data_IF_427488826709
#
_entry.id   IF_427488826709
#
_cell.length_a   1.000
_cell.length_b   1.000
_cell.length_c   1.000
_cell.angle_alpha   90.00
_cell.angle_beta   90.00
_cell.angle_gamma   90.00
#
_symmetry.space_group_name_H-M   'P 1'
#
loop_
_entity.id
_entity.type
_entity.pdbx_description
1 polymer ?
#
# COMPACT_ATOMS: atom_id res chain seq x y z
N UNK A 1 11.92 -10.87 12.96
CA UNK A 1 11.50 -10.41 11.86
C UNK A 1 10.03 -9.38 12.36
N UNK A 2 9.17 -10.77 12.07
CA UNK A 2 7.77 -10.36 12.53
C UNK A 2 7.25 -9.24 14.18
N UNK A 3 8.09 -9.77 15.00
CA UNK A 3 7.75 -8.63 16.35
C UNK A 3 8.54 -7.42 15.70
N UNK A 4 9.37 -7.33 15.41
CA UNK A 4 9.84 -6.30 15.05
C UNK A 4 9.59 -4.96 13.80
N UNK A 5 8.80 -5.56 13.04
CA UNK A 5 7.54 -5.33 12.23
C UNK A 5 6.54 -4.80 12.80
N UNK A 6 6.25 -5.57 13.90
CA UNK A 6 4.98 -5.11 15.04
C UNK A 6 5.53 -3.53 15.95
N UNK A 7 6.87 -4.10 16.36
CA UNK A 7 7.19 -2.72 17.07
C UNK A 7 7.33 -1.52 16.33
N UNK A 8 7.83 -1.79 15.14
CA UNK A 8 7.81 -0.59 14.37
C UNK A 8 6.61 0.02 13.97
N UNK A 9 5.73 -0.26 13.52
CA UNK A 9 4.28 0.08 13.14
C UNK A 9 3.57 0.24 14.25
N UNK A 10 3.86 -0.36 15.32
CA UNK A 10 3.38 0.60 16.67
C UNK A 10 3.95 1.80 16.82
N UNK A 11 5.02 2.23 16.42
CA UNK A 11 6.32 3.28 16.93
C UNK A 11 6.02 4.64 16.25
N UNK A 12 5.89 3.84 14.68
CA UNK A 12 6.32 5.04 13.56
C UNK A 12 5.15 4.90 12.33
N UNK A 13 4.00 3.93 12.56
CA UNK A 13 3.02 4.05 11.47
C UNK A 13 3.49 3.18 10.45
N UNK A 14 2.56 3.63 9.19
CA UNK A 14 2.99 3.35 8.01
C UNK A 14 3.86 3.46 7.65
N UNK A 15 5.34 4.33 7.85
CA UNK A 15 6.68 4.16 7.45
C UNK A 15 7.31 2.85 7.96
N UNK A 16 6.91 2.44 9.62
CA UNK A 16 7.41 1.30 10.00
C UNK A 16 7.05 0.27 9.55
N UNK A 17 5.74 0.07 9.29
CA UNK A 17 5.06 -0.99 8.24
C UNK A 17 6.08 -1.13 7.31
N UNK A 18 6.43 -0.11 6.60
CA UNK A 18 6.86 -0.43 5.15
C UNK A 18 8.18 -1.04 5.11
N UNK A 19 9.05 -0.47 6.47
CA UNK A 19 10.57 -0.91 6.68
C UNK A 19 10.13 -2.26 6.75
N UNK A 20 9.38 -3.04 7.85
CA UNK A 20 9.00 -4.31 8.31
C UNK A 20 9.10 -5.27 7.22
N UNK A 21 8.13 -4.53 6.24
CA UNK A 21 7.91 -5.83 4.81
C UNK A 21 9.11 -5.80 4.44
N UNK A 22 9.91 -4.82 3.93
CA UNK A 22 11.43 -4.42 3.91
C UNK A 22 12.28 -5.82 4.35
N UNK A 23 11.87 -5.85 5.46
CA UNK A 23 12.85 -7.13 6.07
C UNK A 23 12.21 -8.30 6.01
N UNK A 24 11.05 -8.65 5.99
CA UNK A 24 10.53 -9.73 5.19
C UNK A 24 11.42 -10.15 3.96
N UNK A 25 10.41 -9.31 3.23
CA UNK A 25 10.59 -9.76 1.85
C UNK A 25 12.47 -10.14 1.80
N UNK A 26 13.44 -9.48 2.01
CA UNK A 26 14.70 -9.71 2.27
C UNK A 26 15.22 -10.63 2.73
N UNK A 27 14.21 -11.12 4.19
CA UNK A 27 14.53 -12.56 4.66
C UNK A 27 14.15 -13.73 3.82
N UNK A 28 12.99 -13.69 2.97
CA UNK A 28 12.20 -14.35 2.65
C UNK A 28 13.36 -14.99 1.27
N UNK A 29 13.50 -13.38 0.51
CA UNK A 29 14.47 -13.43 -0.93
C UNK A 29 15.96 -13.85 -0.45
N UNK A 30 16.29 -14.42 0.65
CA UNK A 30 18.49 -14.59 0.92
C UNK A 30 18.15 -15.85 1.10
N UNK A 31 17.17 -15.60 2.66
CA UNK A 31 17.67 -16.94 3.59
C UNK A 31 16.21 -17.91 3.37
N UNK A 32 15.55 -17.94 2.23
CA UNK A 32 14.50 -18.98 2.42
C UNK A 32 14.86 -20.12 3.17
N UNK A 33 15.55 -21.60 2.95
CA UNK A 33 15.75 -22.80 3.73
C UNK A 33 16.48 -22.61 4.86
N UNK A 34 16.97 -21.51 5.00
CA UNK A 34 17.26 -21.72 6.62
C UNK A 34 16.21 -20.52 7.56
N UNK A 35 15.53 -19.61 6.81
CA UNK A 35 14.35 -19.18 7.83
C UNK A 35 14.00 -19.62 8.52
N UNK A 36 13.63 -19.52 10.50
CA UNK A 36 12.97 -20.00 11.11
C UNK A 36 11.21 -19.48 11.02
N UNK A 37 10.36 -20.60 11.17
CA UNK A 37 10.54 -21.84 11.54
C UNK A 37 11.12 -22.24 10.43
N UNK A 38 11.90 -23.98 10.45
CA UNK A 38 12.75 -24.58 9.32
C UNK A 38 11.37 -25.03 8.24
N UNK A 39 11.65 -25.54 7.39
CA UNK A 39 10.79 -26.57 6.60
C UNK A 39 10.87 -27.45 7.21
N UNK A 40 12.13 -28.27 7.34
CA UNK A 40 12.08 -29.44 7.59
C UNK A 40 12.32 -29.95 9.24
N UNK A 41 11.42 -30.11 10.42
CA UNK A 41 11.93 -30.29 11.55
C UNK A 41 11.78 -31.76 11.76
N UNK A 42 12.73 -32.82 12.03
CA UNK A 42 12.56 -33.71 13.04
C UNK A 42 12.83 -34.99 11.53
N UNK A 43 13.02 -34.36 10.37
CA UNK A 43 12.98 -35.07 9.24
C UNK A 43 11.47 -35.54 8.15
N UNK A 44 10.76 -34.45 8.60
CA UNK A 44 9.38 -34.27 8.19
C UNK A 44 9.39 -32.91 7.43
N UNK A 45 9.57 -32.49 6.13
CA UNK A 45 9.31 -31.53 5.60
C UNK A 45 7.74 -30.53 5.65
N UNK A 46 7.33 -30.31 6.48
CA UNK A 46 5.79 -29.24 6.81
C UNK A 46 6.19 -27.47 6.24
N UNK A 47 5.67 -26.91 5.28
CA UNK A 47 5.83 -25.95 5.39
C UNK A 47 4.98 -25.15 5.52
N UNK A 48 4.00 -25.68 6.08
CA UNK A 48 2.46 -24.99 7.31
C UNK A 48 3.20 -24.09 8.15
N UNK A 49 4.08 -24.65 9.17
CA UNK A 49 4.37 -24.03 10.08
C UNK A 49 5.00 -22.49 9.36
N UNK A 50 5.80 -22.48 8.26
CA UNK A 50 5.89 -21.39 7.79
C UNK A 50 5.17 -20.19 7.83
N UNK A 51 4.15 -20.94 6.87
CA UNK A 51 3.10 -20.12 6.15
C UNK A 51 1.80 -20.01 7.85
N UNK A 52 1.71 -20.47 8.66
CA UNK A 52 1.57 -19.84 9.82
C UNK A 52 1.47 -18.66 10.90
N UNK A 53 3.21 -18.90 10.73
CA UNK A 53 4.38 -17.55 10.93
C UNK A 53 4.01 -16.47 10.24
N UNK A 54 3.94 -16.69 9.39
CA UNK A 54 3.66 -15.26 7.68
C UNK A 54 2.35 -15.00 7.86
N UNK A 55 1.45 -15.71 8.46
CA UNK A 55 0.15 -15.27 8.59
C UNK A 55 0.07 -13.98 9.58
N UNK A 56 0.69 -13.77 10.05
CA UNK A 56 0.45 -12.61 10.87
C UNK A 56 0.63 -11.31 9.92
N UNK A 57 0.92 -11.63 8.86
CA UNK A 57 0.83 -10.41 8.01
C UNK A 57 -0.27 -10.41 7.76
N UNK A 58 -1.72 -11.03 7.38
CA UNK A 58 -2.67 -11.42 6.95
C UNK A 58 -3.79 -10.19 7.42
N UNK A 59 -4.73 -10.06 6.43
CA UNK A 59 -5.90 -9.18 6.61
C UNK A 59 -6.36 -8.99 8.50
N UNK A 60 -6.40 -10.25 8.86
CA UNK A 60 -6.92 -10.29 10.25
C UNK A 60 -6.05 -10.52 11.14
N UNK A 61 -4.82 -10.18 10.99
CA UNK A 61 -3.70 -9.86 12.12
C UNK A 61 -3.97 -8.47 12.90
N UNK A 62 -3.67 -8.45 14.23
CA UNK A 62 -3.35 -6.91 14.93
C UNK A 62 -2.80 -5.93 14.16
N UNK A 63 -2.10 -6.29 13.64
CA UNK A 63 -0.65 -5.76 12.59
C UNK A 63 -1.77 -4.91 11.24
N UNK A 64 -2.43 -5.76 10.98
CA UNK A 64 -3.53 -4.68 10.24
C UNK A 64 -4.46 -4.08 10.56
N UNK A 65 -4.55 -4.24 12.19
CA UNK A 65 -5.90 -3.13 12.87
C UNK A 65 -4.72 -2.22 13.10
N UNK A 66 -3.31 -2.45 13.73
CA UNK A 66 -2.53 -1.06 13.83
C UNK A 66 -2.23 -0.26 12.42
N UNK A 67 -2.17 -0.71 11.81
CA UNK A 67 -2.25 -0.28 10.50
C UNK A 67 -3.07 0.60 9.91
N UNK A 68 -4.46 0.16 10.09
CA UNK A 68 -6.04 1.28 9.47
C UNK A 68 -5.71 2.04 10.26
N UNK A 69 -5.78 1.98 11.59
CA UNK A 69 -5.52 3.16 12.89
C UNK A 69 -4.03 4.09 12.91
N UNK A 70 -3.36 3.58 11.59
CA UNK A 70 -2.38 5.06 11.66
C UNK A 70 -2.57 5.74 10.75
N UNK A 71 -2.10 7.16 11.22
CA UNK A 71 -2.25 8.13 10.40
C UNK A 71 -1.37 8.01 9.35
N UNK A 72 -2.83 8.61 8.26
CA UNK A 72 -2.14 8.56 6.69
C UNK A 72 -1.38 10.13 6.49
N UNK A 73 -2.48 10.85 6.99
CA UNK A 73 -1.89 12.47 6.57
C UNK A 73 -1.73 13.16 7.86
N UNK A 74 -1.44 14.31 8.15
CA UNK A 74 -0.95 15.27 9.17
C UNK A 74 -0.92 16.47 8.94
N UNK A 75 -1.50 17.82 8.90
CA UNK A 75 -1.63 18.38 7.88
C UNK A 75 -2.13 19.81 9.03
N UNK A 76 -1.37 20.58 9.10
CA UNK A 76 -1.81 21.55 10.10
C UNK A 76 -2.58 21.60 11.82
N UNK A 77 -2.19 20.33 12.33
CA UNK A 77 -2.77 19.91 13.62
C UNK A 77 -4.27 18.87 13.36
N UNK A 78 -4.39 18.95 11.90
CA UNK A 78 -5.71 17.75 11.42
C UNK A 78 -4.94 17.00 11.09
N UNK A 79 -5.57 15.69 11.26
CA UNK A 79 -4.99 14.26 10.82
C UNK A 79 -5.76 13.38 10.37
N UNK A 80 -6.00 12.50 9.88
CA UNK A 80 -6.41 11.47 9.27
C UNK A 80 -5.89 9.85 9.46
N UNK A 81 -6.73 9.12 9.53
CA UNK A 81 -5.82 7.56 9.68
C UNK A 81 -5.95 6.84 8.41
N UNK A 82 -5.69 5.84 8.36
CA UNK A 82 -5.35 5.17 6.35
C UNK A 82 -7.19 4.68 6.63
N UNK A 83 -7.67 4.05 7.77
CA UNK A 83 -9.46 3.81 7.74
C UNK A 83 -10.11 4.76 7.15
N UNK A 84 -9.74 5.83 8.06
CA UNK A 84 -11.10 7.19 7.88
C UNK A 84 -10.76 7.45 6.42
N UNK A 85 -9.26 7.31 5.76
CA UNK A 85 -9.24 8.24 4.58
C UNK A 85 -10.16 7.58 3.21
N UNK A 86 -9.68 6.10 3.56
CA UNK A 86 -11.00 4.99 2.65
C UNK A 86 -12.04 5.61 2.78
N UNK A 87 -12.62 5.29 4.00
CA UNK A 87 -14.08 5.58 4.27
C UNK A 87 -14.47 6.51 3.62
N UNK A 88 -13.80 7.97 3.71
CA UNK A 88 -13.76 9.40 3.12
C UNK A 88 -14.05 8.89 1.30
N UNK A 89 -13.25 8.08 0.82
CA UNK A 89 -12.61 7.45 -0.45
C UNK A 89 -14.17 6.53 -1.22
N UNK A 90 -14.01 5.80 -0.29
CA UNK A 90 -14.98 5.15 -0.81
C UNK A 90 -16.22 5.57 -0.85
N UNK A 91 -16.79 6.75 0.23
CA UNK A 91 -18.03 7.30 0.58
C UNK A 91 -18.82 7.03 1.31
N UNK A 92 -18.21 5.68 2.20
CA UNK A 92 -19.33 5.25 3.23
C UNK A 92 -19.29 6.26 4.53
N UNK A 93 -18.07 7.27 4.39
CA UNK A 93 -17.88 8.45 5.40
C UNK A 93 -18.02 9.70 4.53
N UNK A 94 -18.80 10.44 5.12
CA UNK A 94 -18.99 12.07 4.41
C UNK A 94 -18.19 12.66 5.10
N UNK A 95 -18.11 12.79 6.62
CA UNK A 95 -17.10 13.74 7.19
C UNK A 95 -16.26 13.15 8.66
N UNK A 96 -14.82 13.77 8.52
CA UNK A 96 -13.80 13.07 9.79
C UNK A 96 -14.03 14.19 10.73
N UNK A 97 -14.27 14.33 11.98
CA UNK A 97 -14.02 15.91 12.78
C UNK A 97 -12.78 16.21 12.80
N UNK A 98 -12.02 15.25 12.81
CA UNK A 98 -10.21 15.37 13.12
C UNK A 98 -9.56 15.57 11.90
N UNK A 99 -10.05 15.95 10.64
CA UNK A 99 -10.02 16.26 9.11
C UNK A 99 -10.77 17.01 8.22
N UNK A 100 -10.96 18.50 8.17
CA UNK A 100 -12.06 19.33 8.04
C UNK A 100 -11.29 19.23 6.78
N UNK A 101 -12.54 19.30 6.12
CA UNK A 101 -12.60 19.91 4.53
C UNK A 101 -12.54 18.47 3.45
N UNK A 102 -12.86 17.28 4.62
CA UNK A 102 -13.19 16.04 3.65
C UNK A 102 -12.16 15.55 2.75
N UNK A 103 -13.49 14.91 1.67
CA UNK A 103 -12.68 14.01 0.65
C UNK A 103 -12.13 14.83 -0.73
N UNK A 104 -12.94 16.13 -0.72
CA UNK A 104 -11.80 16.90 -1.56
C UNK A 104 -10.37 17.20 -1.46
N UNK A 105 -10.35 17.26 0.24
CA UNK A 105 -8.65 18.05 0.64
C UNK A 105 -7.94 17.13 0.60
N UNK A 106 -8.63 15.62 0.76
CA UNK A 106 -7.75 14.19 0.95
C UNK A 106 -7.46 13.77 -0.83
N UNK A 107 -8.14 13.90 -1.66
CA UNK A 107 -8.13 13.81 -2.86
C UNK A 107 -6.70 14.91 -3.19
N UNK A 108 -6.99 16.18 -3.33
CA UNK A 108 -5.56 17.18 -3.60
C UNK A 108 -4.47 16.73 -2.29
N UNK A 109 -4.32 16.46 -1.37
CA UNK A 109 -3.40 15.59 -0.77
C UNK A 109 -2.35 14.79 -0.89
N UNK A 110 -3.36 13.67 -1.36
CA UNK A 110 -2.96 12.40 -2.25
C UNK A 110 -1.88 12.55 -3.10
N UNK A 111 -2.98 13.81 -3.82
CA UNK A 111 -2.35 14.14 -5.76
C UNK A 111 -0.59 14.50 -5.37
N UNK A 112 -0.25 15.19 -4.68
CA UNK A 112 0.63 16.07 -3.75
C UNK A 112 1.84 14.95 -3.57
N UNK A 113 1.79 13.61 -2.97
CA UNK A 113 2.59 12.69 -2.90
C UNK A 113 3.51 13.39 -1.05
N UNK A 114 3.63 14.28 -1.14
CA UNK A 114 4.65 15.02 -0.23
C UNK A 114 4.66 14.18 1.55
N UNK A 115 3.51 13.44 1.66
CA UNK A 115 2.87 12.90 2.58
C UNK A 115 4.38 11.72 3.35
N UNK A 116 4.56 11.44 4.44
CA UNK A 116 5.79 10.25 4.42
C UNK A 116 4.48 8.89 4.66
N UNK A 117 3.48 9.41 5.18
CA UNK A 117 2.16 7.96 5.07
C UNK A 117 1.59 7.94 3.40
N UNK A 118 1.80 8.58 2.61
CA UNK A 118 1.40 8.61 1.30
C UNK A 118 2.53 7.87 0.63
N UNK A 119 3.66 8.17 0.98
CA UNK A 119 4.72 7.00 0.17
C UNK A 119 5.00 5.80 0.30
N UNK A 120 5.04 5.78 1.99
CA UNK A 120 4.62 4.22 2.96
C UNK A 120 3.33 3.20 2.18
N UNK A 121 2.23 4.52 2.23
CA UNK A 121 0.85 3.04 0.96
C UNK A 121 1.87 2.69 0.07
N UNK A 122 2.55 3.49 -0.73
CA UNK A 122 2.83 2.88 -2.42
C UNK A 122 3.78 1.66 -2.06
N UNK A 123 5.00 1.99 -0.89
CA UNK A 123 6.10 0.83 -0.44
C UNK A 123 5.08 -0.18 0.13
N UNK A 124 4.18 -0.13 1.01
CA UNK A 124 3.44 -1.22 1.69
C UNK A 124 3.17 -1.95 0.71
N UNK A 125 2.30 -1.31 -0.57
CA UNK A 125 1.64 -2.07 -1.18
C UNK A 125 2.73 -3.09 -2.31
N UNK A 126 3.60 -2.35 -2.74
CA UNK A 126 4.67 -2.75 -3.63
C UNK A 126 5.64 -3.79 -3.24
N UNK A 127 5.54 -3.60 -1.59
CA UNK A 127 6.15 -4.76 -0.84
C UNK A 127 5.28 -6.12 -0.50
N UNK A 128 4.13 -5.91 -0.43
CA UNK A 128 3.16 -6.97 0.05
C UNK A 128 2.75 -7.94 -1.48
N UNK A 129 2.78 -6.86 -2.56
CA UNK A 129 2.89 -7.61 -4.18
C UNK A 129 3.97 -8.66 -4.21
N UNK A 130 5.20 -8.14 -3.97
CA UNK A 130 6.32 -8.86 -3.96
C UNK A 130 6.57 -10.26 -3.27
N UNK A 131 6.55 -9.75 -1.56
CA UNK A 131 6.22 -10.72 -0.72
C UNK A 131 5.53 -12.05 -1.36
N UNK A 132 4.16 -11.63 -1.67
CA UNK A 132 3.01 -12.60 -2.20
C UNK A 132 3.92 -13.58 -3.48
N UNK A 133 4.38 -12.67 -4.22
CA UNK A 133 4.70 -13.53 -5.69
C UNK A 133 6.32 -14.25 -5.24
N UNK A 134 6.99 -14.20 -4.24
CA UNK A 134 7.85 -14.80 -3.35
C UNK A 134 7.36 -15.91 -3.24
N UNK A 135 6.33 -15.90 -2.59
CA UNK A 135 5.43 -16.86 -1.70
C UNK A 135 4.93 -18.08 -2.60
N UNK A 136 3.84 -17.26 -3.70
CA UNK A 136 3.57 -18.42 -4.59
C UNK A 136 4.90 -18.88 -5.59
N UNK A 137 6.13 -18.13 -5.74
CA UNK A 137 6.87 -19.04 -6.06
C UNK A 137 7.46 -20.24 -5.22
N UNK A 138 7.68 -20.45 -4.29
CA UNK A 138 7.75 -21.21 -2.97
C UNK A 138 7.03 -22.05 -2.31
N UNK A 139 5.68 -22.02 -2.48
CA UNK A 139 4.43 -22.65 -1.76
C UNK A 139 3.94 -22.82 -3.04
N UNK A 140 3.43 -22.40 -4.30
CA UNK A 140 2.32 -22.23 -4.92
C UNK A 140 1.25 -21.59 -4.70
N UNK A 141 0.22 -21.38 -5.65
CA UNK A 141 -0.64 -20.66 -5.41
C UNK A 141 -1.78 -20.79 -4.23
N UNK A 142 -1.61 -22.34 -3.54
CA UNK A 142 -2.47 -22.96 -2.73
C UNK A 142 -1.69 -22.23 -0.94
N UNK A 143 -0.36 -21.99 -1.18
CA UNK A 143 -0.13 -21.66 0.18
C UNK A 143 0.27 -20.54 0.75
N UNK A 144 -0.36 -19.56 -0.11
CA UNK A 144 -0.16 -17.85 -0.01
C UNK A 144 -0.84 -17.21 1.05
N UNK A 145 -0.33 -17.02 2.36
CA UNK A 145 -1.72 -16.10 3.37
C UNK A 145 -2.64 -15.18 2.64
N UNK A 146 -3.86 -14.61 2.64
CA UNK A 146 -4.35 -13.59 2.25
C UNK A 146 -3.47 -12.28 2.85
N UNK A 147 -2.96 -12.17 2.30
CA UNK A 147 -2.31 -10.57 2.30
C UNK A 147 -3.39 -9.81 1.58
N UNK A 148 -4.28 -8.97 2.13
CA UNK A 148 -4.92 -7.83 1.54
C UNK A 148 -4.06 -6.72 0.99
N UNK A 149 -4.24 -6.51 -0.52
CA UNK A 149 -4.42 -5.30 -0.81
C UNK A 149 -4.20 -3.83 -0.10
N UNK A 150 -3.33 -2.95 0.87
CA UNK A 150 -3.75 -1.72 0.88
C UNK A 150 -4.78 -0.90 0.19
N UNK A 151 -4.72 -1.27 -1.10
CA UNK A 151 -5.73 -0.62 -1.96
C UNK A 151 -5.81 -1.70 -3.21
N UNK A 152 -6.79 -2.53 -3.16
CA UNK A 152 -7.58 -3.26 -4.20
C UNK A 152 -8.47 -2.14 -4.99
N UNK A 153 -8.83 -1.24 -5.05
CA UNK A 153 -9.49 0.08 -5.87
C UNK A 153 -8.96 -1.17 -6.82
N UNK A 154 -9.65 -1.94 -7.23
CA UNK A 154 -10.26 -2.39 -9.03
C UNK A 154 -11.26 -1.23 -9.69
N UNK A 155 -10.95 -0.28 -9.46
CA UNK A 155 -11.57 0.93 -10.07
C UNK A 155 -11.21 1.40 -11.27
N UNK A 156 -11.90 1.31 -12.69
CA UNK A 156 -11.32 1.83 -13.75
C UNK A 156 -11.05 3.14 -13.85
N UNK A 157 -10.11 3.68 -13.03
CA UNK A 157 -9.42 5.06 -13.33
C UNK A 157 -8.03 5.10 -13.77
N UNK A 158 -6.85 4.36 -14.03
CA UNK A 158 -6.09 4.88 -14.36
C UNK A 158 -5.31 4.61 -15.74
N UNK A 159 -6.24 4.58 -16.84
CA UNK A 159 -6.23 4.89 -18.17
C UNK A 159 -5.87 6.06 -18.73
N UNK A 160 -6.69 7.15 -17.75
CA UNK A 160 -6.88 8.62 -18.22
C UNK A 160 -5.36 9.59 -18.16
N UNK A 161 -4.95 9.87 -17.53
CA UNK A 161 -3.68 10.13 -17.42
C UNK A 161 -2.74 10.32 -18.64
N UNK A 162 -2.76 9.67 -19.32
CA UNK A 162 -2.15 9.65 -20.64
C UNK A 162 -2.49 9.99 -22.01
N UNK A 163 -4.11 10.18 -22.22
CA UNK A 163 -4.68 10.91 -23.39
C UNK A 163 -4.49 12.53 -23.26
N UNK A 164 -4.46 13.39 -22.79
CA UNK A 164 -4.76 14.64 -22.64
C UNK A 164 -3.43 15.57 -23.18
N UNK A 165 -2.44 14.92 -23.31
CA UNK A 165 -1.06 15.94 -23.78
C UNK A 165 -1.09 15.70 -25.10
N UNK A 166 -1.84 15.17 -25.99
CA UNK A 166 -1.72 15.34 -27.41
C UNK A 166 -2.71 15.63 -28.38
N UNK A 167 -3.70 16.72 -27.26
CA UNK A 167 -5.23 17.17 -28.00
C UNK A 167 -4.74 18.16 -27.94
N UNK A 168 -4.09 19.50 -27.12
CA UNK A 168 -3.78 20.45 -26.62
C UNK A 168 -2.73 21.41 -27.82
N UNK A 169 -1.68 20.51 -28.62
CA UNK A 169 -0.86 21.41 -29.40
C UNK A 169 -1.20 21.41 -30.48
N UNK A 170 -2.70 21.24 -31.09
CA UNK A 170 -3.24 21.26 -32.46
C UNK A 170 -3.98 22.43 -32.65
N UNK A 171 -4.43 22.89 -31.22
CA UNK A 171 -5.54 24.11 -31.48
C UNK A 171 -5.48 25.49 -31.29
N UNK A 172 -3.77 25.72 -31.27
CA UNK A 172 -3.60 26.76 -31.23
C UNK A 172 -2.65 27.58 -32.53
N UNK A 173 -2.89 26.66 -33.57
CA UNK A 173 -2.04 26.90 -34.83
C UNK A 173 -2.93 27.56 -36.53
N UNK A 174 -4.41 27.39 -35.84
CA UNK A 174 -5.22 27.66 -37.39
C UNK A 174 -5.98 29.40 -37.03
N UNK A 175 -5.32 30.23 -36.68
CA UNK A 175 -6.01 31.33 -36.55
C UNK A 175 -4.93 32.73 -36.90
N UNK A 176 -4.13 32.90 -38.22
CA UNK A 176 -3.45 33.81 -38.54
C UNK A 176 -3.34 33.90 -39.87
N UNK A 177 -3.94 34.30 -40.93
CA UNK A 177 -3.61 35.09 -41.96
C UNK A 177 -4.77 34.78 -43.02
N UNK A 178 -5.01 35.17 -43.86
CA UNK A 178 -4.87 37.02 -44.19
C UNK A 178 -5.55 37.67 -45.44
N UNK A 179 -6.30 38.60 -44.62
CA UNK A 179 -6.18 39.55 -46.32
C UNK A 179 -5.41 40.64 -45.79
N UNK A 180 -5.01 41.37 -46.90
CA UNK A 180 -5.65 41.77 -48.02
C UNK A 180 -5.16 42.24 -49.17
N UNK A 181 -6.05 42.01 -50.83
CA UNK A 181 -5.54 43.05 -51.51
C UNK A 181 -6.87 43.39 -52.41
#
# INVERSE_FOLDING_TARGET
>A
MLALTHAWTRRRGLPGYADGLLLVQEAITRYWEPLYPLLEEYGETDPFYRINALAALSDKSDLTVALRNASLLRSNGDEISLRDAQALLDGSKTECPDYPGGRPRLIDELARGDQPGTEAVILINERLLAIRDLLSGYLGESGVPEMGAVAENRGPGRQRLSGDRHQQTAAQSGCTGGTPR
#
